data_IF_360521292143
#
_entry.id   IF_360521292143
#
_cell.length_a   1.000
_cell.length_b   1.000
_cell.length_c   1.000
_cell.angle_alpha   90.00
_cell.angle_beta   90.00
_cell.angle_gamma   90.00
#
_symmetry.space_group_name_H-M   'P 1'
#
loop_
_entity.id
_entity.type
_entity.pdbx_description
1 polymer ?
#
# COMPACT_ATOMS: atom_id res chain seq x y z
N UNK A 1 18.04 15.31 17.76
CA UNK A 1 18.24 14.01 17.47
C UNK A 1 17.87 14.25 15.94
N UNK A 2 19.24 14.27 14.43
CA UNK A 2 18.32 14.52 13.53
C UNK A 2 17.58 13.45 12.65
N UNK A 3 16.41 13.58 12.51
CA UNK A 3 15.15 12.50 11.63
C UNK A 3 15.98 11.98 11.00
N UNK A 4 15.82 10.51 11.09
CA UNK A 4 16.49 9.33 10.10
C UNK A 4 15.25 8.77 9.63
N UNK A 5 13.89 9.19 9.77
CA UNK A 5 12.77 8.53 8.84
C UNK A 5 12.05 9.11 9.00
N UNK A 6 11.08 9.54 8.02
CA UNK A 6 10.17 10.56 7.04
C UNK A 6 9.25 9.31 6.33
N UNK A 7 7.92 9.60 7.10
CA UNK A 7 6.75 9.11 6.49
C UNK A 7 5.88 9.79 5.62
N UNK A 8 5.39 9.50 4.21
CA UNK A 8 4.72 10.20 3.52
C UNK A 8 3.81 9.60 3.13
N UNK A 9 1.92 10.21 3.80
CA UNK A 9 1.01 9.97 3.42
C UNK A 9 0.36 10.86 2.05
N UNK A 10 -0.58 10.41 1.20
CA UNK A 10 -1.30 11.36 0.49
C UNK A 10 -2.23 10.19 -0.87
N UNK A 11 -3.69 10.33 -0.94
CA UNK A 11 -3.97 9.90 -1.73
C UNK A 11 -3.49 9.96 -3.23
N UNK A 12 -4.36 8.82 -4.22
CA UNK A 12 -3.43 8.53 -5.35
C UNK A 12 -3.66 10.00 -5.91
N UNK A 13 -2.30 10.85 -6.47
CA UNK A 13 -2.37 11.91 -7.50
C UNK A 13 -2.37 13.26 -6.38
N UNK A 14 -2.11 13.24 -5.28
CA UNK A 14 -1.69 14.29 -4.40
C UNK A 14 -0.70 15.05 -4.54
N UNK A 15 0.14 14.05 -4.90
CA UNK A 15 1.45 14.70 -5.39
C UNK A 15 2.60 13.70 -4.30
N UNK A 16 2.27 13.37 -3.67
CA UNK A 16 3.33 12.46 -2.44
C UNK A 16 4.37 12.05 -2.69
N UNK A 17 4.57 11.18 -4.28
CA UNK A 17 5.59 10.72 -4.78
C UNK A 17 6.96 11.95 -5.03
N UNK A 18 6.17 13.20 -5.44
CA UNK A 18 6.67 14.24 -5.76
C UNK A 18 7.40 15.04 -4.96
N UNK A 19 6.65 15.03 -3.37
CA UNK A 19 7.34 15.64 -2.13
C UNK A 19 8.85 14.65 -1.70
N UNK A 20 8.17 13.05 -1.96
CA UNK A 20 9.66 12.26 -1.60
C UNK A 20 10.85 12.92 -2.72
N UNK A 21 10.44 12.92 -3.52
CA UNK A 21 11.62 13.40 -4.71
C UNK A 21 12.24 14.55 -4.57
N UNK A 22 11.21 15.80 -4.06
CA UNK A 22 11.73 16.83 -3.50
C UNK A 22 12.94 17.29 -2.27
N UNK A 23 12.24 15.72 -1.23
CA UNK A 23 13.04 15.65 -0.12
C UNK A 23 14.24 15.42 -0.36
N UNK A 24 14.33 14.70 -1.20
CA UNK A 24 15.85 13.64 -1.40
C UNK A 24 16.60 14.36 -2.53
N UNK A 25 15.95 16.00 -3.17
CA UNK A 25 16.99 16.65 -3.79
C UNK A 25 17.20 18.19 -3.06
N UNK A 26 16.46 18.06 -2.14
CA UNK A 26 16.65 19.08 -1.09
C UNK A 26 17.79 19.07 -0.15
N UNK A 27 17.94 17.51 0.44
CA UNK A 27 18.88 17.02 0.95
C UNK A 27 20.10 17.14 0.07
N UNK A 28 20.26 16.71 -1.00
CA UNK A 28 21.22 16.84 -1.64
C UNK A 28 21.91 17.96 -1.80
N UNK A 29 21.53 19.05 -2.15
CA UNK A 29 21.87 20.00 -2.22
C UNK A 29 22.56 20.99 -1.77
N UNK A 30 21.81 20.62 0.13
CA UNK A 30 21.72 21.87 1.26
C UNK A 30 22.34 20.75 2.18
N UNK A 31 23.82 19.52 1.90
CA UNK A 31 24.46 18.73 2.90
C UNK A 31 23.46 18.13 3.71
N UNK A 32 22.43 18.09 3.46
CA UNK A 32 21.86 16.81 4.76
C UNK A 32 22.03 15.34 4.23
N UNK A 33 21.16 14.59 5.30
CA UNK A 33 21.15 13.52 5.23
C UNK A 33 20.51 12.36 2.95
N UNK A 34 21.54 11.74 2.71
CA UNK A 34 20.91 10.44 1.53
C UNK A 34 19.63 9.51 1.95
N UNK A 35 18.47 10.38 1.68
CA UNK A 35 17.27 9.44 1.90
C UNK A 35 16.94 8.44 1.09
N UNK A 36 16.89 7.36 1.41
CA UNK A 36 16.05 6.13 0.73
C UNK A 36 14.74 6.02 0.86
N UNK A 37 14.26 5.82 -0.80
CA UNK A 37 12.79 5.48 -0.53
C UNK A 37 12.51 3.93 -0.24
N UNK A 38 11.62 4.02 0.39
CA UNK A 38 11.03 2.87 0.99
C UNK A 38 9.81 2.61 1.01
N UNK A 39 9.37 0.91 1.03
CA UNK A 39 7.70 0.71 1.06
C UNK A 39 7.29 -0.31 1.67
N UNK A 40 6.21 -0.01 2.51
CA UNK A 40 5.94 -1.51 3.76
C UNK A 40 5.31 -2.29 2.66
N UNK A 41 4.91 -2.43 1.39
CA UNK A 41 4.58 -3.54 0.51
C UNK A 41 5.64 -3.46 -0.62
N UNK A 42 7.27 -3.63 0.09
CA UNK A 42 8.04 -3.80 -1.13
C UNK A 42 8.79 -5.05 -0.67
N UNK A 43 8.22 -5.93 0.88
CA UNK A 43 8.65 -7.04 0.59
C UNK A 43 7.78 -7.91 0.19
N UNK A 44 6.28 -7.40 0.00
CA UNK A 44 4.80 -8.51 -0.55
C UNK A 44 5.71 -8.17 -2.30
N UNK A 45 5.80 -7.34 -2.61
CA UNK A 45 6.33 -7.47 -4.09
C UNK A 45 7.78 -8.62 -4.43
N UNK A 46 8.47 -8.41 -3.34
CA UNK A 46 9.45 -9.40 -3.50
C UNK A 46 9.43 -10.63 -3.53
N UNK A 47 8.21 -11.46 -2.22
CA UNK A 47 7.80 -12.76 -2.28
C UNK A 47 6.73 -12.97 -3.11
N UNK A 48 5.63 -12.35 -3.97
CA UNK A 48 5.16 -12.12 -4.85
C UNK A 48 5.81 -12.48 -6.04
N UNK A 49 7.37 -11.80 -6.16
CA UNK A 49 8.47 -12.08 -7.57
C UNK A 49 8.95 -13.05 -7.73
N UNK A 50 9.17 -13.93 -6.11
CA UNK A 50 9.62 -14.80 -6.13
C UNK A 50 8.65 -16.10 -6.10
N UNK A 51 7.38 -16.08 -6.04
CA UNK A 51 6.54 -17.40 -6.16
C UNK A 51 6.09 -17.11 -7.52
N UNK A 52 6.04 -16.00 -8.24
CA UNK A 52 5.04 -15.86 -9.83
C UNK A 52 6.61 -16.07 -10.97
N UNK A 53 7.43 -15.38 -10.45
CA UNK A 53 8.86 -15.03 -11.80
C UNK A 53 7.86 -13.76 -12.17
N UNK A 54 7.44 -13.15 -11.52
CA UNK A 54 7.17 -11.65 -12.39
C UNK A 54 7.89 -10.64 -11.73
N UNK A 55 8.90 -9.91 -12.78
CA UNK A 55 9.74 -8.98 -12.33
C UNK A 55 8.59 -7.50 -11.33
N UNK A 56 9.67 -6.95 -10.05
CA UNK A 56 9.37 -6.34 -8.86
C UNK A 56 8.77 -5.15 -9.19
N UNK A 57 9.28 -4.31 -10.85
CA UNK A 57 8.82 -3.42 -11.57
C UNK A 57 7.59 -3.42 -11.69
N UNK A 58 7.24 -4.65 -12.60
CA UNK A 58 6.02 -4.53 -12.75
C UNK A 58 4.37 -4.43 -12.17
N UNK A 59 4.77 -4.91 -11.06
CA UNK A 59 3.92 -4.80 -9.86
C UNK A 59 3.65 -2.99 -9.05
N UNK A 60 4.42 -2.33 -9.78
CA UNK A 60 3.67 -0.90 -9.91
C UNK A 60 2.89 -0.51 -11.03
N UNK A 61 2.99 -0.88 -12.35
CA UNK A 61 2.02 -0.93 -13.29
C UNK A 61 0.20 -1.32 -13.05
N UNK A 62 -0.66 -0.33 -12.94
CA UNK A 62 -1.88 -0.58 -12.50
C UNK A 62 -2.39 -1.71 -13.46
N UNK A 63 -2.42 -1.36 -14.97
CA UNK A 63 -2.69 -2.05 -16.18
C UNK A 63 -2.53 -3.65 -15.76
N UNK A 64 -1.30 -3.56 -15.54
CA UNK A 64 -0.30 -5.27 -15.06
C UNK A 64 -1.10 -5.99 -14.10
N UNK A 65 -1.08 -5.09 -13.18
CA UNK A 65 -2.04 -5.73 -11.95
C UNK A 65 -3.47 -6.39 -12.19
N UNK A 66 -3.80 -6.05 -13.35
CA UNK A 66 -5.38 -6.61 -14.24
C UNK A 66 -4.89 -7.72 -14.94
N UNK A 67 -3.87 -7.85 -14.94
CA UNK A 67 -3.79 -9.06 -16.68
C UNK A 67 -3.84 -10.23 -15.23
N UNK A 68 -4.23 -11.34 -15.94
CA UNK A 68 -4.30 -12.88 -15.68
C UNK A 68 -3.04 -13.31 -15.17
N UNK A 69 -2.62 -13.61 -14.10
CA UNK A 69 -1.69 -14.93 -14.31
C UNK A 69 -1.63 -16.32 -14.91
N UNK A 70 -0.95 -17.04 -15.09
CA UNK A 70 -0.91 -18.43 -15.44
C UNK A 70 -2.07 -19.08 -14.73
N UNK A 71 -2.66 -20.41 -15.74
CA UNK A 71 -4.01 -20.94 -15.10
C UNK A 71 -3.14 -21.98 -14.09
N UNK A 72 -2.15 -22.10 -13.84
CA UNK A 72 -1.14 -22.81 -12.53
C UNK A 72 -2.18 -21.83 -11.26
N UNK A 73 -2.06 -20.46 -11.25
CA UNK A 73 -2.54 -20.18 -10.35
C UNK A 73 -4.31 -20.18 -10.48
N UNK A 74 -5.09 -20.68 -10.96
CA UNK A 74 -6.45 -20.63 -11.37
C UNK A 74 -7.23 -21.06 -9.87
N UNK A 75 -8.35 -20.69 -10.11
CA UNK A 75 -8.90 -21.26 -8.40
C UNK A 75 -9.99 -21.48 -8.68
N UNK A 76 -10.95 -21.91 -7.60
CA UNK A 76 -12.78 -22.90 -7.10
C UNK A 76 -13.20 -21.93 -7.03
N UNK A 77 -14.40 -21.58 -6.97
CA UNK A 77 -15.08 -20.92 -6.75
C UNK A 77 -16.89 -21.50 -6.75
N UNK A 78 -17.59 -21.66 -5.97
CA UNK A 78 -19.44 -21.77 -5.87
C UNK A 78 -20.18 -21.02 -6.22
N UNK A 79 -20.65 -21.23 -7.23
CA UNK A 79 -21.55 -19.96 -8.45
C UNK A 79 -23.11 -20.41 -7.92
N UNK A 80 -24.04 -19.25 -7.09
CA UNK A 80 -25.34 -19.83 -7.11
C UNK A 80 -25.94 -19.19 -7.97
N UNK A 81 -26.62 -19.46 -8.32
CA UNK A 81 -27.47 -18.84 -9.70
C UNK A 81 -28.97 -19.29 -9.52
N UNK A 82 -29.92 -17.93 -8.95
CA UNK A 82 -31.24 -17.99 -8.63
C UNK A 82 -32.21 -17.40 -9.92
N UNK A 83 -32.66 -18.54 -10.66
CA UNK A 83 -33.68 -18.31 -12.00
C UNK A 83 -32.71 -18.46 -13.41
N UNK A 84 -31.22 -18.80 -13.13
CA UNK A 84 -30.34 -18.52 -13.88
C UNK A 84 -29.54 -16.95 -14.00
N UNK A 85 -29.84 -16.22 -12.83
CA UNK A 85 -28.89 -15.01 -12.52
C UNK A 85 -27.93 -15.24 -11.45
N UNK A 86 -26.46 -15.31 -11.56
CA UNK A 86 -25.91 -15.12 -10.09
C UNK A 86 -26.41 -14.03 -9.55
N UNK A 87 -26.55 -15.17 -8.33
CA UNK A 87 -27.36 -14.13 -7.33
C UNK A 87 -25.95 -14.37 -6.33
N UNK A 88 -24.84 -15.51 -5.87
CA UNK A 88 -23.83 -15.20 -4.84
C UNK A 88 -22.76 -16.38 -5.80
N UNK A 89 -21.65 -15.40 -5.44
CA UNK A 89 -20.02 -16.24 -5.26
C UNK A 89 -19.48 -16.32 -4.15
N UNK A 90 -19.02 -17.88 -3.98
CA UNK A 90 -18.58 -17.86 -2.85
C UNK A 90 -17.24 -17.46 -2.79
N UNK A 91 -16.61 -17.66 -1.64
CA UNK A 91 -14.67 -17.66 -1.40
C UNK A 91 -14.47 -18.42 -2.39
N UNK A 92 -12.92 -17.95 -2.45
CA UNK A 92 -12.01 -19.09 -3.17
C UNK A 92 -11.22 -20.61 -2.39
N UNK A 93 -11.41 -21.29 -3.81
CA UNK A 93 -10.85 -22.82 -2.89
C UNK A 93 -9.51 -23.09 -3.92
N UNK A 94 -8.44 -23.93 -3.52
CA UNK A 94 -7.46 -24.31 -3.58
C UNK A 94 -7.82 -25.50 -4.69
N UNK A 95 -8.42 -26.22 -3.98
CA UNK A 95 -9.02 -27.39 -5.04
C UNK A 95 -10.41 -27.21 -5.51
N UNK A 96 -10.87 -28.21 -6.44
CA UNK A 96 -11.95 -28.08 -6.74
C UNK A 96 -12.87 -29.05 -5.71
N UNK A 97 -12.36 -30.31 -5.25
CA UNK A 97 -12.82 -30.79 -3.71
C UNK A 97 -13.24 -29.96 -2.43
N UNK A 98 -12.18 -28.96 -2.67
CA UNK A 98 -12.49 -27.95 -1.40
C UNK A 98 -14.08 -27.39 -2.18
N UNK A 99 -13.97 -26.79 -3.23
CA UNK A 99 -15.47 -26.22 -3.42
C UNK A 99 -16.71 -27.17 -3.71
N UNK A 100 -16.44 -28.48 -3.46
CA UNK A 100 -17.40 -29.45 -3.81
C UNK A 100 -18.01 -29.85 -2.30
N UNK A 101 -17.03 -29.71 -1.77
CA UNK A 101 -17.77 -29.55 -0.11
C UNK A 101 -18.59 -28.70 0.60
N UNK A 102 -17.93 -26.99 -0.26
CA UNK A 102 -18.66 -26.05 -0.07
C UNK A 102 -19.71 -25.84 -0.85
N UNK A 103 -20.14 -26.45 -2.52
CA UNK A 103 -21.23 -26.40 -2.78
C UNK A 103 -22.48 -27.75 -2.36
N UNK A 104 -22.33 -28.63 -1.74
CA UNK A 104 -22.95 -29.54 -0.97
C UNK A 104 -23.47 -29.01 0.10
N UNK A 105 -22.10 -28.09 1.01
CA UNK A 105 -23.38 -27.17 1.89
C UNK A 105 -24.13 -26.19 2.36
N UNK A 106 -23.91 -25.56 1.00
CA UNK A 106 -24.59 -24.14 0.65
C UNK A 106 -25.90 -24.65 -0.26
N UNK A 107 -25.90 -25.57 -0.95
CA UNK A 107 -27.28 -26.83 -1.16
C UNK A 107 -27.93 -27.06 -0.10
N UNK A 108 -27.69 -27.61 0.88
CA UNK A 108 -28.33 -28.38 2.32
C UNK A 108 -28.83 -26.93 3.07
N UNK A 109 -27.87 -25.71 2.94
CA UNK A 109 -28.62 -24.75 3.75
C UNK A 109 -29.34 -23.69 2.97
N UNK A 110 -29.21 -23.47 1.89
CA UNK A 110 -30.12 -22.65 0.93
C UNK A 110 -31.47 -23.79 -0.14
N UNK A 111 -30.93 -24.27 0.17
CA UNK A 111 -31.81 -25.58 -0.42
C UNK A 111 -31.76 -25.24 -2.04
N UNK A 112 -32.67 -26.46 -3.12
CA UNK A 112 -32.52 -26.48 -4.47
C UNK A 112 -33.70 -25.89 -5.26
N UNK A 113 -34.54 -25.22 -4.78
CA UNK A 113 -35.34 -24.32 -5.45
C UNK A 113 -35.35 -23.25 -5.80
N UNK A 114 -35.33 -23.50 -7.49
CA UNK A 114 -34.77 -22.72 -8.62
C UNK A 114 -33.18 -22.08 -8.35
N UNK A 115 -32.78 -23.03 -7.64
CA UNK A 115 -30.98 -22.65 -7.10
C UNK A 115 -30.50 -23.82 -7.89
N UNK A 116 -29.16 -23.07 -8.43
CA UNK A 116 -27.91 -24.31 -8.97
C UNK A 116 -26.82 -23.46 -8.52
N UNK A 117 -26.14 -24.64 -7.94
CA UNK A 117 -24.73 -24.55 -7.36
C UNK A 117 -23.90 -25.07 -8.54
N UNK A 118 -23.28 -24.43 -8.79
CA UNK A 118 -21.78 -24.52 -10.50
C UNK A 118 -20.51 -24.55 -9.51
N UNK A 119 -19.74 -25.03 -9.54
CA UNK A 119 -18.70 -25.02 -9.67
C UNK A 119 -17.81 -24.62 -10.42
N UNK A 120 -16.85 -22.90 -10.39
CA UNK A 120 -16.50 -22.56 -11.53
C UNK A 120 -15.26 -22.27 -11.05
N UNK A 121 -13.75 -22.65 -12.56
CA UNK A 121 -12.80 -22.61 -12.02
C UNK A 121 -12.59 -21.00 -12.67
N UNK A 122 -12.09 -20.44 -12.31
CA UNK A 122 -11.77 -18.88 -12.52
C UNK A 122 -9.92 -18.63 -12.60
N UNK A 123 -9.79 -17.64 -13.41
CA UNK A 123 -7.92 -16.90 -13.35
C UNK A 123 -8.05 -16.16 -12.56
N UNK A 124 -7.10 -16.41 -11.27
CA UNK A 124 -6.48 -15.00 -10.38
C UNK A 124 -5.82 -13.80 -11.27
N UNK A 125 -6.10 -12.84 -11.10
CA UNK A 125 -5.33 -11.90 -11.61
C UNK A 125 -4.40 -11.38 -10.57
N UNK A 126 -2.98 -10.44 -11.31
CA UNK A 126 -1.69 -10.14 -10.51
C UNK A 126 -2.02 -9.24 -9.05
N UNK A 127 -3.66 -8.76 -9.04
CA UNK A 127 -3.78 -7.81 -8.11
C UNK A 127 -4.45 -8.44 -7.19
N UNK A 128 -5.58 -9.53 -7.20
CA UNK A 128 -5.61 -10.26 -6.47
C UNK A 128 -4.78 -11.55 -5.48
N UNK A 129 -4.06 -11.21 -6.17
CA UNK A 129 -2.69 -12.50 -5.75
C UNK A 129 -2.09 -11.13 -5.10
N UNK A 130 -1.86 -10.17 -4.59
CA UNK A 130 -1.05 -9.27 -3.86
C UNK A 130 -1.92 -8.90 -3.06
N UNK A 131 -3.53 -9.04 -3.14
CA UNK A 131 -4.19 -8.74 -1.93
C UNK A 131 -4.27 -9.66 -1.18
N UNK A 132 -4.39 -10.47 -1.58
CA UNK A 132 -4.69 -12.51 -0.36
C UNK A 132 -3.43 -12.25 -0.22
N UNK A 133 -2.20 -12.45 -0.60
CA UNK A 133 -0.91 -12.54 0.23
C UNK A 133 -0.74 -11.65 1.34
N UNK A 134 -1.16 -10.09 0.62
CA UNK A 134 -0.62 -8.69 1.43
C UNK A 134 -1.31 -8.97 2.41
N UNK A 135 -2.57 -8.91 2.53
CA UNK A 135 -3.59 -8.92 3.46
C UNK A 135 -4.31 -10.62 3.94
N UNK A 136 -4.92 -11.19 3.49
CA UNK A 136 -5.72 -12.16 4.09
C UNK A 136 -4.33 -13.31 4.69
N UNK A 137 -3.53 -13.71 3.63
CA UNK A 137 -2.77 -14.71 4.27
C UNK A 137 -1.45 -13.84 5.10
N UNK A 138 -1.40 -12.77 5.22
CA UNK A 138 0.02 -12.59 6.00
C UNK A 138 -0.71 -11.56 7.27
N UNK A 139 -1.06 -10.42 7.00
CA UNK A 139 -1.26 -9.52 7.51
C UNK A 139 -2.79 -9.99 8.33
N UNK A 140 -3.93 -10.45 7.98
CA UNK A 140 -5.05 -11.31 9.31
C UNK A 140 -4.75 -12.68 9.35
N UNK A 141 -4.09 -13.66 8.17
CA UNK A 141 -3.49 -14.96 8.79
C UNK A 141 -2.28 -15.11 9.60
N UNK A 142 -1.61 -13.91 9.78
CA UNK A 142 0.47 -14.40 10.40
C UNK A 142 -0.01 -13.21 11.43
N UNK A 143 0.11 -11.84 11.18
CA UNK A 143 0.46 -11.18 11.84
C UNK A 143 -0.08 -9.91 11.14
N UNK A 144 -0.54 -8.81 11.93
CA UNK A 144 -0.93 -7.42 11.46
C UNK A 144 0.06 -6.59 11.58
N UNK A 145 1.10 -6.66 12.14
CA UNK A 145 2.29 -5.84 11.45
C UNK A 145 3.31 -6.85 10.59
N UNK A 146 3.01 -7.31 9.93
CA UNK A 146 4.06 -8.04 9.13
C UNK A 146 5.21 -7.55 8.32
N UNK A 147 4.10 -6.37 7.54
CA UNK A 147 5.10 -5.52 6.73
C UNK A 147 5.91 -4.30 7.67
N UNK A 148 4.95 -3.97 8.47
CA UNK A 148 5.85 -3.61 9.36
C UNK A 148 7.32 -3.40 9.70
N UNK A 149 7.36 -5.29 10.26
CA UNK A 149 8.00 -5.53 11.08
C UNK A 149 9.37 -6.19 10.01
N UNK A 150 8.78 -6.66 8.90
CA UNK A 150 9.45 -7.06 7.76
C UNK A 150 9.99 -5.79 6.96
N UNK A 151 9.79 -4.29 6.83
CA UNK A 151 10.38 -3.01 6.64
C UNK A 151 11.57 -2.68 7.27
N UNK A 152 11.12 -2.59 8.67
CA UNK A 152 12.06 -2.33 9.69
C UNK A 152 12.93 -3.11 10.21
N UNK A 153 12.96 -4.64 10.19
CA UNK A 153 14.27 -5.69 10.21
C UNK A 153 15.70 -4.81 9.94
N UNK A 154 15.41 -4.60 8.85
CA UNK A 154 16.60 -3.22 8.02
C UNK A 154 17.28 -2.24 8.34
N UNK A 155 15.88 -1.97 9.25
CA UNK A 155 16.40 -0.32 9.54
C UNK A 155 17.63 -0.25 10.54
N UNK A 156 18.87 0.63 10.49
CA UNK A 156 19.60 0.88 11.67
C UNK A 156 20.07 2.38 12.12
N UNK A 157 19.72 2.35 13.28
CA UNK A 157 19.37 3.78 14.08
C UNK A 157 20.93 4.00 14.40
N UNK A 158 21.02 5.57 13.99
CA UNK A 158 22.61 6.10 13.98
C UNK A 158 23.49 5.82 15.12
N UNK A 159 22.59 5.55 16.59
CA UNK A 159 23.17 5.06 17.60
C UNK A 159 23.83 3.59 17.48
N UNK A 160 23.11 2.76 16.80
CA UNK A 160 23.25 1.31 16.30
C UNK A 160 24.34 0.70 14.98
N UNK A 161 24.76 2.12 14.55
CA UNK A 161 25.28 1.71 13.27
C UNK A 161 26.03 3.35 12.73
N UNK A 162 27.11 3.67 13.87
CA UNK A 162 27.66 4.87 13.56
C UNK A 162 28.38 5.09 12.24
N UNK A 163 28.66 4.29 11.40
CA UNK A 163 29.34 4.03 9.56
C UNK A 163 27.95 4.23 8.80
N UNK A 164 27.04 3.86 9.02
CA UNK A 164 25.84 3.73 7.86
C UNK A 164 24.80 3.58 8.76
N UNK A 165 24.17 5.13 8.93
CA UNK A 165 22.50 4.78 9.59
C UNK A 165 22.05 4.77 8.45
N UNK A 166 20.65 4.39 9.29
CA UNK A 166 19.66 4.28 7.71
C UNK A 166 18.97 5.40 7.76
N UNK A 167 18.74 6.49 6.30
CA UNK A 167 17.74 7.59 6.53
C UNK A 167 16.76 7.01 5.76
N UNK A 168 15.51 6.88 6.13
CA UNK A 168 14.61 6.62 4.92
C UNK A 168 13.36 7.32 4.94
N UNK A 169 12.86 7.30 3.34
CA UNK A 169 11.69 8.07 2.97
C UNK A 169 10.36 6.84 2.78
N UNK A 170 9.38 6.67 3.62
CA UNK A 170 8.17 5.87 3.26
C UNK A 170 7.20 6.35 2.93
N UNK A 171 7.10 5.96 1.68
CA UNK A 171 5.81 6.58 0.46
C UNK A 171 4.92 5.79 0.53
N UNK A 172 4.48 4.97 0.55
CA UNK A 172 2.97 4.27 0.69
C UNK A 172 2.78 4.08 1.93
N UNK A 173 2.44 4.60 2.97
CA UNK A 173 2.07 4.67 4.01
C UNK A 173 0.62 4.63 4.20
N UNK A 174 -0.71 3.36 4.47
CA UNK A 174 -1.93 3.35 4.17
C UNK A 174 -2.09 2.60 5.36
N UNK A 175 -1.75 2.62 6.50
CA UNK A 175 -2.79 2.26 7.47
C UNK A 175 -2.31 2.34 9.09
N UNK A 176 -3.42 2.80 9.96
CA UNK A 176 -2.69 3.25 11.46
C UNK A 176 -1.60 2.83 11.78
N UNK A 177 -1.43 1.14 12.18
CA UNK A 177 -0.05 0.49 12.36
C UNK A 177 0.80 0.92 11.76
N UNK A 178 1.00 1.27 10.47
CA UNK A 178 2.59 1.80 10.03
C UNK A 178 2.62 3.42 10.16
N UNK A 179 1.63 3.99 10.53
CA UNK A 179 1.97 5.60 11.12
C UNK A 179 2.59 5.72 12.17
N UNK A 180 1.83 4.53 13.15
CA UNK A 180 2.09 4.40 14.36
C UNK A 180 3.48 4.31 14.58
N UNK A 181 3.89 3.38 14.10
CA UNK A 181 5.39 2.27 13.95
C UNK A 181 6.51 3.43 13.49
N UNK A 182 5.97 4.41 12.29
CA UNK A 182 6.70 5.40 11.89
C UNK A 182 7.22 6.62 13.36
N UNK A 183 5.83 6.82 13.97
CA UNK A 183 5.81 7.56 14.90
C UNK A 183 7.18 7.06 16.40
N UNK A 184 6.49 6.17 16.60
CA UNK A 184 7.38 5.07 17.98
C UNK A 184 9.42 4.84 17.68
N UNK A 185 9.14 5.59 16.37
CA UNK A 185 10.78 5.35 15.76
C UNK A 185 11.24 6.83 15.97
N UNK A 186 10.54 7.64 16.20
CA UNK A 186 11.09 9.24 16.80
C UNK A 186 11.10 9.42 14.71
N UNK A 187 9.87 8.97 13.70
CA UNK A 187 10.14 9.68 12.65
C UNK A 187 9.12 10.44 12.77
N UNK A 188 9.33 11.76 11.81
CA UNK A 188 8.23 12.66 11.14
C UNK A 188 7.26 12.02 10.01
N UNK A 189 6.22 12.51 10.51
CA UNK A 189 4.89 11.97 9.57
C UNK A 189 4.36 13.72 8.36
N UNK A 190 4.09 12.92 7.08
CA UNK A 190 3.98 14.22 6.21
C UNK A 190 2.68 13.76 5.34
N UNK A 191 1.30 14.85 5.83
CA UNK A 191 0.29 13.89 4.62
C UNK A 191 0.37 15.18 3.26
N UNK A 192 0.02 14.44 2.26
CA UNK A 192 0.15 15.49 0.86
C UNK A 192 -1.25 15.58 0.72
N UNK A 193 -2.02 16.34 0.74
CA UNK A 193 -3.73 16.80 0.19
C UNK A 193 -3.72 17.72 -1.18
N UNK A 194 -4.86 16.92 -1.92
CA UNK A 194 -4.85 17.86 -3.22
C UNK A 194 -6.30 18.00 -3.51
N UNK A 195 -6.78 19.08 -4.27
CA UNK A 195 -8.34 19.25 -4.22
C UNK A 195 -8.81 17.72 -5.04
N UNK A 196 -9.75 17.20 -4.65
CA UNK A 196 -10.61 16.43 -5.35
C UNK A 196 -11.14 16.27 -6.44
N UNK A 197 -11.71 17.54 -7.00
CA UNK A 197 -11.70 17.99 -8.23
C UNK A 197 -10.58 17.50 -9.24
N UNK A 198 -9.51 17.51 -8.70
CA UNK A 198 -8.42 17.55 -10.39
C UNK A 198 -7.98 16.11 -9.82
N UNK A 199 -8.75 15.42 -8.84
CA UNK A 199 -8.45 13.76 -8.80
C UNK A 199 -9.86 12.94 -9.01
N UNK A 200 -10.67 13.74 -10.29
CA UNK A 200 -12.17 12.70 -10.54
C UNK A 200 -13.14 12.77 -9.80
N UNK A 201 -13.05 14.02 -8.76
CA UNK A 201 -13.94 14.01 -7.92
C UNK A 201 -14.17 13.44 -6.72
N UNK A 202 -14.90 13.51 -5.45
CA UNK A 202 -15.00 13.11 -4.58
C UNK A 202 -15.87 12.03 -4.50
N UNK A 203 -16.56 11.31 -5.80
CA UNK A 203 -16.92 10.32 -6.07
C UNK A 203 -16.22 9.33 -7.07
N UNK A 204 -15.25 9.30 -7.11
CA UNK A 204 -14.74 8.73 -7.77
C UNK A 204 -14.22 7.40 -6.88
N UNK A 205 -14.67 5.92 -7.11
CA UNK A 205 -14.49 4.81 -6.55
C UNK A 205 -12.74 4.83 -5.92
N UNK A 206 -11.99 4.81 -6.24
CA UNK A 206 -10.57 5.27 -6.36
C UNK A 206 -9.87 5.69 -5.09
N UNK A 207 -11.13 7.05 -4.77
CA UNK A 207 -10.99 7.78 -3.43
C UNK A 207 -11.98 7.08 -2.07
N UNK A 208 -12.54 6.01 -2.63
CA UNK A 208 -13.33 5.51 -1.43
C UNK A 208 -12.74 3.94 -1.08
N UNK A 209 -11.69 3.74 -1.41
CA UNK A 209 -10.89 2.44 -1.11
C UNK A 209 -10.41 2.37 0.29
N UNK A 210 -10.49 1.42 1.13
CA UNK A 210 -10.30 1.41 2.69
C UNK A 210 -8.68 2.17 2.59
N UNK A 211 -7.68 1.25 1.99
CA UNK A 211 -6.50 1.83 2.02
C UNK A 211 -6.28 3.36 1.29
N UNK A 212 -7.01 3.74 1.00
CA UNK A 212 -6.67 5.18 0.84
C UNK A 212 -7.76 6.08 1.49
N UNK A 213 -8.93 5.76 2.59
CA UNK A 213 -9.32 6.16 3.65
C UNK A 213 -9.10 5.96 5.07
N UNK A 214 -8.39 4.88 5.56
CA UNK A 214 -7.90 4.68 6.45
C UNK A 214 -7.46 5.40 7.43
N UNK A 215 -6.30 6.54 6.69
CA UNK A 215 -5.59 7.23 7.50
C UNK A 215 -6.22 8.66 7.68
N UNK A 216 -7.51 8.92 7.23
CA UNK A 216 -8.67 10.08 7.04
C UNK A 216 -8.80 10.85 8.01
N UNK A 217 -8.86 10.15 9.49
CA UNK A 217 -8.77 10.73 10.82
C UNK A 217 -7.50 11.17 11.43
N UNK A 218 -6.55 10.43 11.01
CA UNK A 218 -5.47 10.59 11.25
C UNK A 218 -4.28 11.93 11.37
N UNK A 219 -4.03 11.99 12.45
CA UNK A 219 -3.33 13.47 12.38
C UNK A 219 -1.35 13.27 12.20
N UNK A 220 -1.03 14.20 11.47
CA UNK A 220 0.31 14.16 11.41
C UNK A 220 0.87 15.54 11.57
N UNK A 221 2.18 15.37 11.94
CA UNK A 221 3.20 16.25 12.19
C UNK A 221 3.37 17.51 11.52
N UNK A 222 2.76 17.12 10.18
CA UNK A 222 2.91 18.34 8.85
C UNK A 222 1.88 17.69 7.47
N UNK A 223 0.99 18.78 7.52
CA UNK A 223 0.13 18.49 6.17
C UNK A 223 0.74 19.89 4.84
N UNK A 224 0.59 19.00 3.98
CA UNK A 224 1.22 20.24 2.71
C UNK A 224 0.02 19.86 1.70
N UNK A 225 -0.86 21.55 1.40
CA UNK A 225 -1.82 21.19 0.82
C UNK A 225 -0.98 21.86 -0.70
N UNK A 226 -1.27 20.83 -1.27
CA UNK A 226 -0.65 20.79 -3.01
C UNK A 226 -1.69 21.45 -3.93
N UNK A 227 -2.24 22.78 -3.94
CA UNK A 227 -3.07 23.69 -4.68
C UNK A 227 -2.32 24.60 -5.52
N UNK A 228 -0.69 24.50 -5.45
CA UNK A 228 0.22 25.58 -6.48
C UNK A 228 1.10 25.12 -7.05
N UNK A 229 1.63 26.12 -7.42
CA UNK A 229 2.87 25.46 -8.38
C UNK A 229 4.35 24.42 -7.60
N UNK A 230 4.94 24.14 -8.65
CA UNK A 230 5.89 23.20 -8.25
C UNK A 230 6.76 24.08 -7.05
N UNK A 231 7.59 25.77 -7.03
CA UNK A 231 8.14 25.94 -6.41
C UNK A 231 7.60 26.36 -5.29
N UNK A 232 6.04 26.44 -5.00
CA UNK A 232 5.41 26.50 -3.76
C UNK A 232 5.50 25.39 -3.06
N UNK A 233 5.65 23.84 -3.40
CA UNK A 233 5.41 23.02 -3.40
C UNK A 233 7.04 22.58 -2.76
N UNK A 234 7.71 23.19 -3.26
CA UNK A 234 9.20 22.63 -2.73
C UNK A 234 9.73 23.94 -1.50
N UNK A 235 9.07 25.14 -1.23
CA UNK A 235 9.05 26.17 -0.31
C UNK A 235 8.81 25.23 0.60
N UNK A 236 7.40 25.17 0.61
CA UNK A 236 6.34 24.21 1.66
C UNK A 236 7.23 22.72 2.57
N UNK A 237 7.67 22.21 1.35
CA UNK A 237 8.86 20.96 1.99
C UNK A 237 9.82 21.43 2.70
N UNK A 238 10.59 22.74 2.02
CA UNK A 238 11.70 23.01 2.32
C UNK A 238 12.01 23.73 4.05
N UNK A 239 10.55 24.55 4.31
CA UNK A 239 10.35 24.87 5.45
C UNK A 239 10.16 23.70 6.70
N UNK A 240 9.83 22.18 6.34
CA UNK A 240 9.37 21.43 6.83
C UNK A 240 11.21 20.98 7.23
N UNK A 241 11.65 20.70 6.53
CA UNK A 241 13.67 20.38 6.46
C UNK A 241 14.28 21.11 7.17
N UNK A 242 13.96 22.60 7.27
CA UNK A 242 14.81 23.10 7.79
C UNK A 242 14.12 23.42 9.79
N UNK A 243 13.15 23.45 9.52
CA UNK A 243 12.31 23.24 11.15
C UNK A 243 12.66 22.11 12.04
N UNK A 244 13.08 20.76 11.54
CA UNK A 244 13.24 19.82 11.97
C UNK A 244 14.98 19.47 11.49
N UNK A 245 15.51 20.36 11.51
CA UNK A 245 17.13 20.59 11.28
C UNK A 245 17.44 19.16 10.70
N UNK A 246 17.08 19.06 9.43
CA UNK A 246 17.55 17.99 7.89
C UNK A 246 18.09 18.75 7.52
N UNK A 247 17.85 19.82 7.05
CA UNK A 247 18.53 20.97 6.10
C UNK A 247 19.53 22.30 6.61
N UNK A 248 20.11 22.65 6.28
CA UNK A 248 20.02 24.19 6.91
C UNK A 248 19.03 25.17 6.36
N UNK A 249 18.82 26.25 7.40
CA UNK A 249 18.19 27.46 6.60
C UNK A 249 19.60 28.15 5.58
N UNK A 250 19.13 28.10 4.00
CA UNK A 250 20.38 28.79 3.46
C UNK A 250 20.25 30.33 2.88
N UNK A 251 20.59 31.18 4.50
CA UNK A 251 20.58 32.47 4.06
C UNK A 251 22.77 32.32 4.10
N UNK A 252 22.47 31.99 2.08
CA UNK A 252 24.31 32.46 2.16
C UNK A 252 23.75 34.22 1.32
#
# INVERSE_FOLDING_TARGET
>A
MRTQLIGINGKIGAGKDTVGEIIQKLCLTNNGPEFEIKKFAGKLKQIASLLTGINISDFEYQDFKNTYLDENWDYWCVVVEDNGKVSFVSQKFATHDQAAIEALALEKNLGTFRMKYVIEQRRMTVRQLLQELGTEAMRDGLHTNVWVNALFADFKFAKMSQYNPSHWLITDMRFPNELEAIKERGGITIRVTRDYALRGGPEDPKNLHPSETALDKETFDYEIVNDGTIEELVGKVRDILIKEEIIRDGNI
#
